data_IF_655416950323
#
_entry.id   IF_655416950323
#
_cell.length_a   1.000
_cell.length_b   1.000
_cell.length_c   1.000
_cell.angle_alpha   90.00
_cell.angle_beta   90.00
_cell.angle_gamma   90.00
#
_symmetry.space_group_name_H-M   'P 1'
#
loop_
_entity.id
_entity.type
_entity.pdbx_description
1 polymer ?
#
# COMPACT_ATOMS: atom_id res chain seq x y z
N UNK A 1 -4.79 -15.16 -17.65
CA UNK A 1 -5.00 -14.35 -16.45
C UNK A 1 -4.22 -13.66 -16.06
N UNK A 2 -4.17 -12.05 -16.13
CA UNK A 2 -3.26 -11.15 -15.66
C UNK A 2 -3.35 -11.29 -13.63
N UNK A 3 -1.68 -11.24 -13.89
CA UNK A 3 -1.50 -11.16 -12.41
C UNK A 3 -1.48 -10.11 -11.70
N UNK A 4 -2.53 -9.71 -10.29
CA UNK A 4 -3.00 -9.35 -9.61
C UNK A 4 -2.46 -8.96 -8.13
N UNK A 5 -2.46 -8.24 -7.30
CA UNK A 5 -1.94 -8.37 -5.89
C UNK A 5 -3.23 -9.20 -5.30
N UNK A 6 -4.73 -9.38 -5.60
CA UNK A 6 -5.54 -9.73 -5.62
C UNK A 6 -4.97 -10.94 -5.57
N UNK A 7 -4.95 -11.74 -6.70
CA UNK A 7 -4.72 -13.16 -7.05
C UNK A 7 -3.63 -13.57 -6.44
N UNK A 8 -2.52 -13.09 -6.18
CA UNK A 8 -1.28 -13.95 -5.45
C UNK A 8 -1.63 -13.58 -4.28
N UNK A 9 -2.71 -12.53 -3.10
CA UNK A 9 -3.10 -12.67 -1.97
C UNK A 9 -3.84 -14.08 -2.24
N UNK A 10 -4.60 -14.56 -2.45
CA UNK A 10 -5.64 -15.60 -2.21
C UNK A 10 -5.00 -16.85 -3.15
N UNK A 11 -4.10 -17.00 -3.98
CA UNK A 11 -3.11 -18.40 -4.02
C UNK A 11 -2.33 -18.24 -2.75
N UNK A 12 -1.78 -17.06 -1.85
CA UNK A 12 -0.91 -17.03 -0.26
C UNK A 12 -2.00 -17.74 0.36
N UNK A 13 -3.22 -17.06 0.51
CA UNK A 13 -4.33 -17.74 1.80
C UNK A 13 -4.55 -19.31 1.31
N UNK A 14 -4.29 -19.91 -0.29
CA UNK A 14 -4.51 -21.14 -0.09
C UNK A 14 -3.19 -22.17 0.06
N UNK A 15 -2.20 -21.21 -0.11
CA UNK A 15 -0.76 -21.89 0.50
C UNK A 15 -0.85 -21.81 2.34
N UNK A 16 -1.37 -20.93 2.62
CA UNK A 16 -1.78 -20.77 4.48
C UNK A 16 -2.48 -21.57 5.09
N UNK A 17 -2.98 -22.19 3.86
CA UNK A 17 -3.99 -23.68 4.55
C UNK A 17 -2.88 -25.05 4.69
N UNK A 18 -1.60 -25.11 3.78
CA UNK A 18 -0.66 -26.16 4.35
C UNK A 18 -0.36 -26.38 5.45
N UNK A 19 -0.52 -25.52 6.55
CA UNK A 19 -0.15 -25.79 7.78
C UNK A 19 -0.55 -26.53 8.84
N UNK A 20 -0.16 -27.48 9.45
CA UNK A 20 -0.91 -28.09 10.65
C UNK A 20 0.24 -28.55 11.20
N UNK A 21 -0.32 -29.07 12.31
CA UNK A 21 0.32 -29.48 13.54
C UNK A 21 0.27 -31.32 13.80
N UNK A 22 1.29 -32.09 14.21
CA UNK A 22 1.52 -32.92 14.69
C UNK A 22 1.79 -33.10 15.94
N UNK A 23 0.95 -34.05 16.62
CA UNK A 23 0.38 -34.24 18.15
C UNK A 23 1.93 -35.19 18.64
N UNK A 24 2.23 -34.88 19.94
CA UNK A 24 3.51 -35.82 20.58
C UNK A 24 3.19 -36.85 20.64
N UNK A 25 3.61 -38.28 20.63
CA UNK A 25 3.78 -39.39 20.92
C UNK A 25 5.05 -40.05 21.80
N UNK A 26 4.51 -41.26 22.59
CA UNK A 26 5.53 -42.02 23.16
C UNK A 26 6.21 -43.05 22.64
N UNK A 27 7.85 -43.43 22.34
CA UNK A 27 8.06 -44.22 21.56
C UNK A 27 9.34 -45.00 22.43
N UNK A 28 8.64 -46.29 23.04
CA UNK A 28 9.56 -46.85 23.96
C UNK A 28 9.57 -46.49 25.50
N UNK A 29 11.03 -45.85 25.81
CA UNK A 29 10.91 -45.15 26.76
C UNK A 29 10.87 -43.16 26.95
N UNK A 30 11.43 -42.92 25.68
CA UNK A 30 11.13 -41.55 25.06
C UNK A 30 9.74 -41.00 24.82
N UNK A 31 9.58 -39.66 24.84
CA UNK A 31 8.88 -38.67 24.58
C UNK A 31 9.06 -37.98 22.97
N UNK A 32 8.87 -37.65 21.75
CA UNK A 32 8.33 -36.86 21.16
C UNK A 32 7.82 -35.41 20.92
N UNK A 33 8.42 -34.58 21.05
CA UNK A 33 7.51 -33.55 20.92
C UNK A 33 6.55 -33.21 20.08
N UNK A 34 5.21 -33.00 20.05
CA UNK A 34 4.32 -32.75 19.21
C UNK A 34 5.43 -30.91 18.10
N UNK A 35 4.79 -30.73 16.60
CA UNK A 35 5.55 -29.83 15.98
C UNK A 35 4.78 -29.54 14.95
N UNK A 36 5.09 -27.85 14.50
CA UNK A 36 4.27 -27.45 13.00
C UNK A 36 5.47 -28.45 12.19
N UNK A 37 3.78 -28.30 11.46
CA UNK A 37 4.15 -29.21 9.82
C UNK A 37 3.66 -27.92 8.50
N UNK A 38 4.44 -28.28 7.44
CA UNK A 38 4.15 -27.20 6.52
C UNK A 38 4.21 -27.99 5.40
N UNK A 39 3.20 -28.36 4.59
CA UNK A 39 3.22 -29.58 3.73
C UNK A 39 3.45 -28.91 2.17
N UNK A 40 3.09 -27.11 2.17
CA UNK A 40 3.00 -27.04 0.69
C UNK A 40 4.04 -26.04 0.24
N UNK A 41 5.45 -26.65 0.48
CA UNK A 41 6.65 -26.04 0.38
C UNK A 41 7.11 -25.40 -1.17
N UNK A 42 6.47 -26.38 -1.99
CA UNK A 42 6.57 -26.50 -3.80
C UNK A 42 5.78 -25.14 -3.93
N UNK A 43 4.72 -25.01 -3.77
CA UNK A 43 3.74 -24.04 -3.95
C UNK A 43 4.47 -22.65 -3.28
N UNK A 44 4.58 -22.66 -2.07
CA UNK A 44 5.21 -21.47 -1.38
C UNK A 44 6.41 -20.80 -2.61
N UNK A 45 7.23 -21.96 -2.86
CA UNK A 45 8.56 -21.16 -3.52
C UNK A 45 8.46 -20.51 -4.86
N UNK A 46 7.27 -21.46 -5.20
CA UNK A 46 6.58 -20.91 -6.76
C UNK A 46 5.92 -19.38 -6.70
N UNK A 47 5.21 -19.61 -5.88
CA UNK A 47 4.07 -17.83 -5.46
C UNK A 47 5.68 -16.86 -4.39
N UNK A 48 6.47 -17.34 -3.98
CA UNK A 48 7.15 -16.51 -3.73
C UNK A 48 8.08 -15.80 -4.75
N UNK A 49 8.24 -16.72 -5.33
CA UNK A 49 9.05 -15.64 -6.81
C UNK A 49 8.20 -15.49 -8.15
N UNK A 50 6.73 -15.50 -8.04
CA UNK A 50 5.53 -14.78 -8.38
C UNK A 50 5.65 -12.75 -8.15
N UNK A 51 5.31 -13.19 -6.85
CA UNK A 51 5.19 -12.28 -5.66
C UNK A 51 6.63 -10.89 -5.69
N UNK A 52 7.85 -11.53 -5.77
CA UNK A 52 9.21 -10.72 -5.85
C UNK A 52 9.16 -10.29 -7.18
N UNK A 53 9.15 -10.81 -8.13
CA UNK A 53 8.40 -10.48 -9.67
C UNK A 53 7.77 -9.56 -9.67
N UNK A 54 6.10 -9.43 -9.23
CA UNK A 54 5.04 -8.60 -9.19
C UNK A 54 5.77 -7.27 -9.01
N UNK A 55 6.22 -7.25 -7.40
CA UNK A 55 6.57 -6.42 -6.74
C UNK A 55 7.35 -5.48 -7.47
N UNK A 56 8.73 -5.85 -7.83
CA UNK A 56 9.82 -5.65 -8.57
C UNK A 56 9.03 -4.99 -9.61
N UNK A 57 7.96 -5.14 -10.56
CA UNK A 57 8.37 -4.57 -12.04
C UNK A 57 6.96 -3.32 -11.24
N UNK A 58 5.81 -3.93 -10.46
CA UNK A 58 5.03 -3.12 -9.84
C UNK A 58 4.81 -1.80 -9.05
N UNK A 59 6.14 -2.15 -8.13
CA UNK A 59 6.14 -1.48 -7.04
C UNK A 59 7.75 -1.42 -6.90
N UNK A 60 8.23 -1.17 -8.41
CA UNK A 60 9.79 -0.53 -8.12
C UNK A 60 9.82 0.54 -7.59
N UNK A 61 11.35 0.69 -6.14
CA UNK A 61 11.29 1.66 -5.58
C UNK A 61 10.73 2.07 -4.66
N UNK A 62 9.27 0.84 -4.09
CA UNK A 62 8.38 1.31 -3.16
C UNK A 62 9.06 0.29 -1.99
N UNK A 63 8.35 0.58 -0.96
CA UNK A 63 8.93 -0.42 0.56
C UNK A 63 8.56 -1.92 0.67
N UNK A 64 7.10 -1.59 -0.30
CA UNK A 64 6.61 -3.18 -0.58
C UNK A 64 7.47 -4.52 -0.64
N UNK A 65 8.33 -3.73 -1.70
CA UNK A 65 9.80 -5.45 -2.27
C UNK A 65 10.77 -5.59 -0.83
N UNK A 66 10.70 -4.11 -0.53
CA UNK A 66 11.57 -4.58 1.21
C UNK A 66 11.39 -5.31 1.72
N UNK A 67 10.23 -4.50 2.31
CA UNK A 67 9.83 -5.46 3.47
C UNK A 67 9.04 -7.07 3.05
N UNK A 68 8.28 -6.91 2.20
CA UNK A 68 8.25 -8.22 1.71
C UNK A 68 9.55 -9.68 1.55
N UNK A 69 10.80 -9.01 0.87
CA UNK A 69 11.82 -9.52 1.24
C UNK A 69 12.45 -9.86 2.98
N UNK A 70 12.00 -9.13 3.31
CA UNK A 70 12.61 -9.31 4.85
C UNK A 70 11.27 -10.50 5.53
N UNK A 71 10.40 -10.34 5.34
CA UNK A 71 9.03 -11.09 5.79
C UNK A 71 9.71 -12.48 5.16
N UNK A 72 10.13 -13.04 4.26
CA UNK A 72 10.83 -14.15 3.43
C UNK A 72 11.82 -14.70 4.01
N UNK A 73 13.02 -13.63 4.24
CA UNK A 73 14.10 -14.01 5.51
C UNK A 73 13.23 -14.60 7.05
N UNK A 74 12.73 -14.03 7.33
CA UNK A 74 11.94 -14.27 8.87
C UNK A 74 11.36 -15.46 8.84
N UNK A 75 10.48 -15.93 7.70
CA UNK A 75 10.05 -17.10 7.52
C UNK A 75 10.68 -18.31 6.95
N UNK A 76 11.96 -18.18 6.85
CA UNK A 76 12.45 -18.97 6.03
C UNK A 76 13.38 -19.29 7.13
N UNK A 77 14.08 -18.21 8.09
CA UNK A 77 14.93 -18.69 9.11
C UNK A 77 14.03 -19.32 10.22
N UNK A 78 13.03 -19.21 10.37
CA UNK A 78 12.32 -19.52 11.87
C UNK A 78 11.54 -20.60 11.32
N UNK A 79 12.09 -21.82 10.51
CA UNK A 79 11.43 -22.95 10.22
C UNK A 79 10.15 -22.78 9.86
N UNK A 80 9.86 -22.01 8.63
CA UNK A 80 8.11 -22.31 8.26
C UNK A 80 7.28 -22.24 9.39
N UNK A 81 7.45 -21.15 10.21
CA UNK A 81 6.24 -20.45 11.19
C UNK A 81 4.93 -19.89 10.51
N UNK A 82 3.38 -20.64 10.95
CA UNK A 82 2.52 -20.14 10.33
C UNK A 82 1.94 -18.42 10.65
N UNK A 83 2.47 -18.24 12.01
CA UNK A 83 2.22 -16.39 12.17
C UNK A 83 3.46 -15.57 11.34
N UNK A 84 4.63 -16.38 11.11
CA UNK A 84 5.27 -15.90 10.20
C UNK A 84 4.70 -15.82 8.58
N UNK A 85 4.50 -16.54 8.25
CA UNK A 85 3.78 -17.01 6.80
C UNK A 85 2.56 -15.68 6.69
N UNK A 86 2.08 -15.64 7.71
CA UNK A 86 0.89 -14.50 8.14
C UNK A 86 1.40 -13.04 7.81
N UNK A 87 3.00 -12.95 8.07
CA UNK A 87 3.64 -11.44 7.78
C UNK A 87 3.41 -11.19 6.44
N UNK A 88 4.14 -12.66 5.45
CA UNK A 88 4.01 -12.58 4.16
C UNK A 88 3.01 -11.85 3.46
N UNK A 89 1.56 -12.19 3.92
CA UNK A 89 0.13 -11.70 3.30
C UNK A 89 0.13 -10.75 4.11
N UNK A 90 0.45 -10.22 5.53
CA UNK A 90 0.33 -8.94 5.46
C UNK A 90 0.65 -7.89 4.97
N UNK A 91 2.13 -8.07 4.81
CA UNK A 91 2.75 -7.22 3.85
C UNK A 91 1.75 -6.81 2.59
N UNK A 92 1.60 -7.88 1.81
CA UNK A 92 0.79 -7.80 0.40
C UNK A 92 -0.47 -7.41 0.58
N UNK A 93 -0.82 -7.37 1.37
CA UNK A 93 -2.73 -6.88 2.26
C UNK A 93 -2.34 -5.15 2.27
N UNK A 94 -1.15 -4.66 3.17
CA UNK A 94 -0.73 -3.31 3.38
C UNK A 94 -0.39 -2.90 1.61
N UNK A 95 -0.08 -3.85 0.70
CA UNK A 95 0.53 -2.87 -0.66
C UNK A 95 -0.53 -2.26 -1.38
N UNK A 96 -1.72 -3.51 -1.08
CA UNK A 96 -3.20 -3.48 -1.65
C UNK A 96 -4.04 -2.84 -0.79
N UNK A 97 -4.27 -2.67 0.01
CA UNK A 97 -4.79 -1.30 0.71
C UNK A 97 -4.22 -0.24 1.01
N UNK A 98 -3.49 0.06 0.30
CA UNK A 98 -2.10 1.58 0.54
C UNK A 98 -0.86 1.28 -0.51
N UNK A 99 -1.54 1.67 -2.11
CA UNK A 99 -1.01 1.87 -2.82
C UNK A 99 0.02 2.57 -2.92
N UNK A 100 -0.21 3.41 -2.74
CA UNK A 100 0.77 4.92 -2.94
C UNK A 100 2.09 4.61 -2.42
N UNK A 101 2.80 4.34 -3.93
CA UNK A 101 4.07 4.16 -3.66
C UNK A 101 4.81 4.70 -2.72
N UNK A 102 5.51 4.52 -1.97
CA UNK A 102 6.59 5.52 -0.57
C UNK A 102 7.95 5.05 -0.65
N UNK A 103 8.89 5.75 -1.75
CA UNK A 103 10.05 5.49 -1.64
C UNK A 103 10.89 5.82 -0.58
N UNK A 104 11.46 4.59 -0.79
CA UNK A 104 12.51 4.05 0.67
C UNK A 104 13.57 4.92 0.34
N UNK A 105 13.64 6.40 1.37
CA UNK A 105 14.70 7.14 1.17
C UNK A 105 15.84 6.68 2.16
N UNK A 106 15.58 5.31 2.96
CA UNK A 106 16.71 5.24 4.60
C UNK A 106 16.86 4.35 3.93
N UNK A 107 17.76 3.89 3.29
CA UNK A 107 19.15 2.72 3.84
C UNK A 107 19.48 3.25 5.05
N UNK A 108 18.89 2.54 6.27
CA UNK A 108 19.63 2.85 7.44
C UNK A 108 20.46 2.38 7.35
N UNK A 109 21.41 2.73 7.53
CA UNK A 109 23.03 2.32 7.80
C UNK A 109 23.23 1.54 9.08
N UNK A 110 24.06 0.54 8.87
CA UNK A 110 23.75 -0.42 9.88
C UNK A 110 24.80 0.13 10.63
N UNK A 111 24.55 0.66 11.42
CA UNK A 111 25.67 1.24 12.52
C UNK A 111 25.20 0.34 14.10
N UNK A 112 26.30 -0.22 14.36
CA UNK A 112 25.98 -0.83 16.06
C UNK A 112 25.50 -0.06 17.31
N UNK A 113 25.29 -1.00 18.47
CA UNK A 113 24.38 -0.70 18.99
C UNK A 113 24.04 0.58 20.03
N UNK A 114 23.36 1.43 20.31
CA UNK A 114 23.36 2.15 21.57
C UNK A 114 22.82 3.82 20.76
N UNK A 115 21.59 3.73 20.48
CA UNK A 115 21.26 5.04 20.94
C UNK A 115 20.24 4.95 20.27
N UNK A 116 18.79 5.13 21.13
CA UNK A 116 17.59 5.00 20.84
C UNK A 116 16.68 6.24 20.79
N UNK A 117 17.14 6.41 19.12
CA UNK A 117 16.07 7.37 18.70
C UNK A 117 15.01 7.22 18.93
N UNK A 118 14.23 7.95 19.55
CA UNK A 118 12.17 7.69 19.57
C UNK A 118 11.82 8.54 18.72
N UNK A 119 11.95 7.70 17.30
CA UNK A 119 11.20 8.47 15.96
C UNK A 119 10.37 9.09 16.63
N UNK A 120 9.37 10.14 17.24
CA UNK A 120 8.26 10.52 17.54
C UNK A 120 7.18 10.26 16.62
N UNK A 121 6.09 9.16 16.85
CA UNK A 121 4.97 8.75 15.46
C UNK A 121 4.49 9.81 15.35
N UNK A 122 5.08 11.13 15.85
CA UNK A 122 3.72 12.55 15.25
C UNK A 122 3.97 13.11 13.71
N UNK A 123 4.71 12.41 12.88
CA UNK A 123 4.99 12.30 11.35
C UNK A 123 3.60 11.64 10.35
N UNK A 124 3.00 11.07 11.09
CA UNK A 124 1.97 10.72 10.16
C UNK A 124 0.66 11.28 10.27
N UNK A 125 0.57 12.35 11.02
CA UNK A 125 -0.29 13.54 10.85
C UNK A 125 0.58 14.50 10.07
N UNK A 126 1.30 14.46 10.31
CA UNK A 126 1.83 15.57 9.09
C UNK A 126 2.15 15.31 7.60
N UNK A 127 2.05 13.90 7.35
CA UNK A 127 1.91 13.01 6.11
C UNK A 127 0.98 13.71 5.78
N UNK A 128 -0.22 13.09 6.23
CA UNK A 128 -1.88 12.93 6.00
C UNK A 128 -2.17 14.55 5.62
N UNK A 129 -1.71 15.29 6.24
CA UNK A 129 -1.67 16.88 5.72
C UNK A 129 -1.54 17.27 4.69
N UNK A 130 -0.10 16.83 4.27
CA UNK A 130 0.68 17.01 3.59
C UNK A 130 0.52 16.23 2.22
N UNK A 131 0.19 14.91 2.24
CA UNK A 131 -0.07 14.24 1.27
C UNK A 131 -1.56 14.83 0.59
N UNK A 132 -2.62 14.94 1.54
CA UNK A 132 -4.56 15.91 1.06
C UNK A 132 -3.69 17.16 0.58
N UNK A 133 -2.80 17.84 0.52
CA UNK A 133 -2.12 18.97 0.35
C UNK A 133 -1.62 18.87 -1.16
N UNK A 134 -0.44 18.20 -1.50
CA UNK A 134 0.12 17.84 -2.56
C UNK A 134 -1.11 17.30 -3.08
N UNK A 135 -2.11 16.30 -3.46
CA UNK A 135 -3.34 15.60 -4.31
C UNK A 135 -4.28 16.56 -4.47
N UNK A 136 -4.63 17.76 -3.54
CA UNK A 136 -5.14 18.94 -4.24
C UNK A 136 -4.82 19.96 -5.06
N UNK A 137 -3.32 20.35 -4.42
CA UNK A 137 -2.42 21.14 -5.29
C UNK A 137 -2.54 20.37 -6.75
N UNK A 138 -2.57 19.65 -6.67
CA UNK A 138 -2.25 18.83 -8.12
C UNK A 138 -3.36 18.80 -8.88
N UNK A 139 -4.58 18.72 -8.43
CA UNK A 139 -5.82 18.69 -8.90
C UNK A 139 -6.36 19.99 -9.14
N UNK A 140 -5.52 21.01 -8.49
CA UNK A 140 -5.86 22.68 -8.76
C UNK A 140 -4.80 23.03 -10.07
N UNK A 141 -3.92 22.05 -10.10
CA UNK A 141 -3.20 22.72 -10.97
C UNK A 141 -3.20 22.38 -12.57
N UNK A 142 -3.68 21.01 -12.43
CA UNK A 142 -4.31 20.20 -13.48
C UNK A 142 -5.88 20.87 -14.27
N UNK A 143 -6.52 22.14 -13.20
CA UNK A 143 -7.74 22.67 -13.80
C UNK A 143 -7.69 23.86 -13.61
N UNK A 144 -6.32 24.68 -13.29
CA UNK A 144 -6.51 26.02 -12.74
C UNK A 144 -6.10 27.12 -14.84
N UNK A 145 -5.91 26.29 -15.49
CA UNK A 145 -5.83 26.84 -17.25
C UNK A 145 -7.60 27.13 -17.25
N UNK A 146 -8.38 26.47 -17.09
CA UNK A 146 -9.80 26.45 -17.26
C UNK A 146 -10.42 27.64 -16.30
N UNK A 147 -10.00 28.19 -15.36
CA UNK A 147 -10.40 28.65 -13.85
C UNK A 147 -9.36 29.60 -13.58
N UNK A 148 -10.81 31.15 -13.72
CA UNK A 148 -9.63 32.62 -13.28
C UNK A 148 -9.57 32.26 -11.41
N UNK A 149 -8.90 33.39 -11.22
CA UNK A 149 -8.18 33.54 -10.05
C UNK A 149 -9.49 33.65 -8.56
N UNK A 150 -9.88 34.12 -9.28
CA UNK A 150 -11.74 33.88 -7.53
C UNK A 150 -11.76 32.72 -7.81
N UNK A 151 -12.54 32.11 -8.87
CA UNK A 151 -13.06 30.70 -8.89
C UNK A 151 -11.83 29.47 -8.21
N UNK A 152 -10.40 29.57 -8.48
CA UNK A 152 -9.40 29.01 -7.50
C UNK A 152 -9.45 28.92 -6.15
N UNK A 153 -9.85 30.33 -5.82
CA UNK A 153 -9.40 30.76 -4.60
C UNK A 153 -10.77 29.97 -3.95
N UNK A 154 -12.07 29.91 -4.51
CA UNK A 154 -13.24 29.05 -4.07
C UNK A 154 -13.28 27.99 -3.98
N UNK A 155 -12.29 27.39 -4.79
CA UNK A 155 -12.03 25.77 -5.03
C UNK A 155 -11.28 25.36 -3.56
N UNK A 156 -10.20 26.31 -3.37
CA UNK A 156 -9.10 25.69 -1.71
C UNK A 156 -10.17 26.33 -0.88
N UNK A 157 -10.89 27.36 -0.79
CA UNK A 157 -11.73 27.48 0.04
C UNK A 157 -12.44 26.39 0.14
N UNK A 158 -12.64 25.43 -0.06
CA UNK A 158 -13.67 24.32 0.03
C UNK A 158 -13.17 23.20 0.58
N UNK A 159 -11.48 23.51 0.12
CA UNK A 159 -10.96 22.14 0.73
C UNK A 159 -10.35 22.54 2.37
N UNK A 160 -10.32 23.94 2.11
CA UNK A 160 -10.05 24.63 3.90
C UNK A 160 -11.24 24.60 4.61
N UNK A 161 -12.04 24.50 4.59
CA UNK A 161 -13.34 25.02 5.34
C UNK A 161 -14.17 23.47 5.78
N UNK A 162 -14.23 21.97 4.74
CA UNK A 162 -15.07 21.35 4.72
C UNK A 162 -13.51 20.39 5.36
N UNK A 163 -13.83 19.88 6.73
CA UNK A 163 -12.78 18.14 6.58
C UNK A 163 -13.34 16.99 6.66
N UNK A 164 -14.76 17.13 6.28
CA UNK A 164 -15.36 15.78 5.92
C UNK A 164 -15.14 15.36 4.18
N UNK A 165 -14.23 14.68 3.83
CA UNK A 165 -13.20 14.26 2.58
C UNK A 165 -14.78 14.20 1.78
N UNK A 166 -16.02 13.13 1.70
CA UNK A 166 -17.13 12.76 1.23
C UNK A 166 -18.09 14.40 1.02
N UNK A 167 -18.21 15.17 1.77
CA UNK A 167 -18.61 16.29 1.74
C UNK A 167 -18.04 17.59 0.60
N UNK A 168 -16.53 17.52 0.92
CA UNK A 168 -15.62 18.48 0.28
C UNK A 168 -15.92 18.06 -1.51
N UNK A 169 -16.03 16.71 -1.64
CA UNK A 169 -16.41 16.13 -3.04
C UNK A 169 -17.43 16.64 -3.65
N UNK A 170 -18.76 16.49 -2.90
CA UNK A 170 -19.73 16.88 -3.76
C UNK A 170 -19.81 18.75 -3.45
N UNK A 171 -19.22 19.52 -2.78
CA UNK A 171 -19.64 20.79 -2.85
C UNK A 171 -18.07 21.19 -3.57
N UNK A 172 -17.39 20.26 -4.20
CA UNK A 172 -16.16 21.26 -5.21
C UNK A 172 -17.30 20.59 -6.20
N UNK A 173 -18.11 19.70 -6.67
CA UNK A 173 -18.56 19.23 -8.07
C UNK A 173 -19.99 20.22 -8.22
N UNK A 174 -20.08 20.55 -7.33
CA UNK A 174 -21.52 21.60 -7.21
C UNK A 174 -20.72 22.86 -7.65
N UNK A 175 -20.23 23.17 -6.81
CA UNK A 175 -19.09 24.48 -7.16
C UNK A 175 -18.59 24.84 -8.08
N UNK A 176 -18.23 23.22 -9.23
CA UNK A 176 -17.42 23.97 -10.61
C UNK A 176 -19.07 23.92 -11.31
N UNK A 177 -19.64 23.04 -11.25
CA UNK A 177 -20.99 23.48 -12.03
C UNK A 177 -21.67 24.96 -11.90
N UNK A 178 -21.45 25.06 -10.89
CA UNK A 178 -22.19 26.47 -10.51
C UNK A 178 -20.97 27.78 -11.46
N UNK A 179 -20.02 27.71 -11.73
CA UNK A 179 -19.23 28.16 -12.69
C UNK A 179 -19.35 28.45 -14.48
N UNK A 180 -20.78 28.07 -14.67
CA UNK A 180 -21.34 27.32 -16.03
C UNK A 180 -20.70 26.34 -16.69
N UNK A 181 -21.41 25.98 -17.94
CA UNK A 181 -21.61 24.47 -18.43
C UNK A 181 -20.31 24.56 -18.85
N UNK A 182 -19.62 25.61 -19.35
CA UNK A 182 -18.45 25.78 -20.76
C UNK A 182 -17.24 25.56 -19.66
N UNK A 183 -17.33 25.96 -18.39
CA UNK A 183 -16.56 26.11 -17.19
C UNK A 183 -16.02 24.21 -17.14
N UNK A 184 -17.20 23.86 -16.84
CA UNK A 184 -17.37 22.95 -16.23
C UNK A 184 -16.76 21.86 -17.39
N UNK A 185 -17.27 21.55 -18.79
CA UNK A 185 -17.78 21.01 -19.33
C UNK A 185 -15.13 20.93 -20.01
N UNK A 186 -14.61 22.01 -20.40
CA UNK A 186 -13.31 22.31 -20.20
C UNK A 186 -12.68 21.88 -19.34
N UNK A 187 -13.33 21.96 -17.65
CA UNK A 187 -12.15 21.22 -16.27
C UNK A 187 -12.50 19.42 -16.88
N UNK A 188 -13.75 19.42 -17.16
CA UNK A 188 -13.41 17.58 -17.29
C UNK A 188 -12.92 17.46 -18.50
N UNK A 189 -12.79 18.00 -19.57
CA UNK A 189 -12.09 17.85 -20.81
C UNK A 189 -10.12 17.77 -19.88
N UNK A 190 -9.88 18.81 -19.53
CA UNK A 190 -8.37 18.75 -19.03
C UNK A 190 -8.04 17.49 -18.00
N UNK A 191 -9.10 17.26 -17.17
CA UNK A 191 -9.33 15.73 -16.41
C UNK A 191 -9.12 14.64 -17.11
N UNK A 192 -10.04 14.28 -18.57
CA UNK A 192 -9.82 13.47 -19.34
C UNK A 192 -8.51 13.43 -20.39
N UNK A 193 -7.91 14.33 -20.81
CA UNK A 193 -7.24 14.67 -21.26
C UNK A 193 -5.54 15.01 -20.72
N UNK A 194 -5.13 14.67 -19.54
CA UNK A 194 -3.92 14.83 -18.71
C UNK A 194 -3.47 13.43 -18.12
N UNK A 195 -2.54 12.77 -19.13
CA UNK A 195 -2.24 11.87 -18.42
C UNK A 195 -1.73 11.56 -17.03
N UNK A 196 -1.05 13.00 -16.37
CA UNK A 196 -0.75 13.04 -15.25
C UNK A 196 -1.64 12.45 -14.24
N UNK A 197 -3.04 12.84 -14.22
CA UNK A 197 -4.46 11.89 -13.90
C UNK A 197 -4.53 10.66 -13.77
N UNK A 198 -4.52 10.60 -15.26
CA UNK A 198 -4.66 8.73 -15.59
C UNK A 198 -3.63 7.91 -15.01
N UNK A 199 -2.02 8.55 -14.91
CA UNK A 199 -1.32 7.77 -14.49
C UNK A 199 -1.10 7.53 -13.27
N UNK A 200 -2.02 8.02 -11.94
CA UNK A 200 -2.23 7.85 -11.30
C UNK A 200 -3.87 6.98 -10.76
N UNK A 201 -4.47 6.67 -12.08
CA UNK A 201 -5.82 5.86 -11.32
C UNK A 201 -5.76 4.98 -11.61
#
# INVERSE_FOLDING_TARGET
MDITLDTLLEEGKQIRNGFGYKEGYTVGRGYVMGHSTFSKRSEYETWKNKVIRFLAIEYGEDRCIDDFDAAVKLFESQYYKDYNFDKLLGVLEGCRVLPTKIKTTVKLQKNNPSNINIINQNSQYQNQEQIQSIAINFFIEAIKEELNGRQIKEIKDIFTNEPDSQKAKIKLLDRIKSFGSDVASNVLANILTNPAIWGNL
#
